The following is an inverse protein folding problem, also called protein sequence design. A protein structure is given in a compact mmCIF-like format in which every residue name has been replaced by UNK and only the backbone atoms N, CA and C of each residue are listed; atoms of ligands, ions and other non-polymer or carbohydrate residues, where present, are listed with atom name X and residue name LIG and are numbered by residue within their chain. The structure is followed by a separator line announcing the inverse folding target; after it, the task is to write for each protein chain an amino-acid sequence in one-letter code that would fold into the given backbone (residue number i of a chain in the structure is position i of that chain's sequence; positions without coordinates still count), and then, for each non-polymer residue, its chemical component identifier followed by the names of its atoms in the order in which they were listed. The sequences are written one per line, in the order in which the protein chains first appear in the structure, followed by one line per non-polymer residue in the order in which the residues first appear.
data_IF_506029387046
#
_entry.id   IF_506029387046
#
_cell.length_a   1.000
_cell.length_b   1.000
_cell.length_c   1.000
_cell.angle_alpha   90.00
_cell.angle_beta   90.00
_cell.angle_gamma   90.00
#
_symmetry.space_group_name_H-M   'P 1'
#
loop_
_entity.id
_entity.type
_entity.pdbx_description
1 polymer ?
#
# COMPACT_ATOMS: atom_id res chain seq x y z
N UNK A 1 1.76 37.28 -12.95
CA UNK A 1 0.57 37.72 -13.29
C UNK A 1 -0.07 37.32 -14.18
N UNK A 2 -1.09 36.29 -14.12
CA UNK A 2 -1.56 35.46 -15.37
C UNK A 2 -3.03 36.24 -15.34
N UNK A 3 -3.51 36.46 -16.84
CA UNK A 3 -4.96 37.43 -16.72
C UNK A 3 -5.65 36.09 -17.00
N UNK A 4 -7.18 36.01 -16.43
CA UNK A 4 -8.20 35.23 -16.32
C UNK A 4 -9.22 36.21 -17.33
N UNK A 5 -9.53 35.63 -18.27
CA UNK A 5 -10.44 36.21 -19.40
C UNK A 5 -11.86 35.26 -19.24
N UNK A 6 -12.66 35.74 -18.70
CA UNK A 6 -14.02 35.35 -18.82
C UNK A 6 -14.67 35.70 -19.78
N UNK A 7 -15.56 34.92 -20.26
CA UNK A 7 -16.56 34.80 -21.46
C UNK A 7 -17.81 34.54 -21.21
N UNK A 8 -18.86 35.17 -20.62
CA UNK A 8 -20.13 34.98 -20.61
C UNK A 8 -20.62 34.89 -21.81
N UNK A 9 -22.19 34.40 -21.59
CA UNK A 9 -23.32 34.36 -22.69
C UNK A 9 -24.13 33.12 -23.20
N UNK A 10 -25.16 32.73 -22.55
CA UNK A 10 -25.77 31.55 -23.15
C UNK A 10 -26.97 31.22 -22.42
N UNK A 11 -27.52 31.93 -22.39
CA UNK A 11 -29.19 31.63 -21.84
C UNK A 11 -30.50 31.54 -22.93
N UNK A 12 -30.31 29.56 -22.76
CA UNK A 12 -31.56 29.59 -23.47
C UNK A 12 -32.88 28.49 -22.26
N UNK A 13 -33.81 29.36 -22.32
CA UNK A 13 -35.17 28.96 -22.06
C UNK A 13 -35.90 27.60 -23.06
N UNK A 14 -35.92 26.66 -22.01
CA UNK A 14 -36.92 25.45 -22.45
C UNK A 14 -38.19 25.36 -21.76
N UNK A 15 -39.18 25.52 -22.05
CA UNK A 15 -40.50 24.89 -21.12
C UNK A 15 -40.41 23.77 -20.49
N UNK A 16 -41.61 24.24 -19.38
CA UNK A 16 -42.04 23.35 -18.20
C UNK A 16 -43.03 22.55 -19.41
N UNK A 17 -43.33 20.85 -19.41
CA UNK A 17 -44.34 20.58 -19.52
C UNK A 17 -44.29 18.89 -18.33
N UNK A 18 -45.67 19.67 -17.46
CA UNK A 18 -45.94 18.53 -16.66
C UNK A 18 -46.37 17.12 -16.83
N UNK A 19 -45.62 16.00 -16.95
CA UNK A 19 -45.71 14.85 -16.65
C UNK A 19 -46.30 14.35 -15.92
N UNK A 20 -47.28 13.94 -16.18
CA UNK A 20 -48.41 13.20 -14.83
C UNK A 20 -47.69 11.82 -13.62
N UNK A 21 -48.24 11.51 -12.33
CA UNK A 21 -47.51 10.73 -11.36
C UNK A 21 -47.75 9.20 -12.45
N UNK A 22 -46.64 8.56 -12.57
CA UNK A 22 -46.43 7.25 -12.62
C UNK A 22 -47.02 6.28 -11.44
N UNK A 23 -47.64 5.22 -11.70
CA UNK A 23 -47.68 4.03 -10.55
C UNK A 23 -46.41 3.97 -9.91
N UNK A 24 -46.19 3.73 -8.34
CA UNK A 24 -44.95 3.25 -7.90
C UNK A 24 -44.96 1.88 -8.55
N UNK A 25 -43.44 1.56 -8.59
CA UNK A 25 -43.07 0.51 -9.07
C UNK A 25 -41.79 -0.39 -7.72
N UNK A 26 -42.88 -1.60 -7.52
CA UNK A 26 -42.28 -1.63 -6.70
C UNK A 26 -40.55 -2.01 -6.31
N UNK A 27 -40.35 -1.86 -5.00
CA UNK A 27 -38.34 -2.23 -5.09
C UNK A 27 -38.19 -3.43 -5.13
N UNK A 28 -37.45 -3.76 -5.75
CA UNK A 28 -36.91 -5.02 -5.63
C UNK A 28 -36.72 -5.13 -4.63
N UNK A 29 -36.79 -5.68 -3.40
CA UNK A 29 -36.26 -6.03 -2.31
C UNK A 29 -34.71 -6.97 -2.83
N UNK A 30 -33.60 -6.15 -2.30
CA UNK A 30 -32.93 -6.75 -2.71
C UNK A 30 -32.64 -7.91 -1.10
N UNK A 31 -32.91 -9.40 -1.76
CA UNK A 31 -32.65 -9.97 -1.01
C UNK A 31 -31.07 -10.23 -0.77
N UNK A 32 -30.86 -10.05 0.53
CA UNK A 32 -28.92 -9.49 0.68
C UNK A 32 -28.25 -10.04 0.67
N UNK A 33 -27.26 -10.06 -0.49
CA UNK A 33 -25.91 -10.35 -0.40
C UNK A 33 -25.24 -10.90 0.54
N UNK A 34 -25.01 -12.39 0.27
CA UNK A 34 -24.72 -13.40 1.33
C UNK A 34 -23.54 -12.90 2.20
N UNK A 35 -23.53 -13.19 3.23
CA UNK A 35 -22.18 -13.00 4.12
C UNK A 35 -21.65 -13.97 3.55
N UNK A 36 -21.56 -14.57 3.11
CA UNK A 36 -20.66 -15.89 2.63
C UNK A 36 -19.64 -15.59 1.02
N UNK A 37 -20.28 -14.63 0.61
CA UNK A 37 -19.00 -14.31 -0.58
C UNK A 37 -18.02 -13.36 -0.02
N UNK A 38 -18.30 -12.75 0.52
CA UNK A 38 -17.31 -12.00 1.87
C UNK A 38 -16.30 -12.84 2.57
N UNK A 39 -16.44 -14.16 2.89
CA UNK A 39 -16.05 -14.94 3.89
C UNK A 39 -15.14 -15.59 3.13
N UNK A 40 -15.27 -15.70 1.55
CA UNK A 40 -14.14 -16.44 0.50
C UNK A 40 -13.02 -15.78 0.46
N UNK A 41 -13.75 -14.32 -0.24
CA UNK A 41 -12.67 -13.48 -0.94
C UNK A 41 -11.61 -13.06 0.06
N UNK A 42 -12.30 -12.92 1.39
CA UNK A 42 -11.07 -13.11 2.31
C UNK A 42 -9.87 -14.27 2.71
N UNK A 43 -10.44 -15.21 2.99
CA UNK A 43 -10.12 -16.03 2.89
C UNK A 43 -9.09 -16.27 1.54
N UNK A 44 -9.38 -16.10 0.52
CA UNK A 44 -8.32 -16.07 -0.60
C UNK A 44 -7.31 -15.09 -0.84
N UNK A 45 -7.82 -14.56 -0.61
CA UNK A 45 -6.52 -13.06 -0.11
C UNK A 45 -5.64 -13.03 1.01
N UNK A 46 -6.26 -13.48 2.15
CA UNK A 46 -5.12 -13.83 3.23
C UNK A 46 -4.48 -15.16 2.74
N UNK A 47 -4.15 -15.60 1.99
CA UNK A 47 -3.38 -16.72 1.43
C UNK A 47 -2.36 -15.87 0.56
N UNK A 48 -2.54 -14.64 -0.05
CA UNK A 48 -1.76 -13.74 -0.34
C UNK A 48 -0.38 -13.36 0.55
N UNK A 49 -1.10 -13.33 2.04
CA UNK A 49 0.11 -13.37 3.33
C UNK A 49 1.07 -14.29 3.50
N UNK A 50 -0.01 -15.17 3.06
CA UNK A 50 1.12 -16.29 3.60
C UNK A 50 2.21 -17.16 2.30
N UNK A 51 1.97 -16.21 1.07
CA UNK A 51 3.04 -16.54 0.50
C UNK A 51 4.23 -15.75 0.14
N UNK A 52 3.96 -14.49 1.16
CA UNK A 52 4.85 -13.51 0.92
C UNK A 52 6.43 -14.42 1.03
N UNK A 53 7.55 -14.60 -0.10
CA UNK A 53 9.06 -13.98 0.61
C UNK A 53 9.86 -12.92 0.66
N UNK A 54 10.39 -13.41 1.98
CA UNK A 54 10.99 -12.02 2.72
C UNK A 54 12.38 -12.09 2.29
N UNK A 55 13.09 -11.06 2.31
CA UNK A 55 14.14 -11.06 1.98
C UNK A 55 14.78 -9.92 3.09
N UNK A 56 15.52 -9.94 4.13
CA UNK A 56 16.50 -9.01 4.68
C UNK A 56 17.11 -8.38 3.85
N UNK A 57 17.40 -6.92 3.71
CA UNK A 57 18.15 -6.35 2.72
C UNK A 57 19.35 -5.43 3.17
N UNK A 58 19.13 -5.12 4.54
CA UNK A 58 19.56 -4.42 5.59
C UNK A 58 19.75 -5.05 7.00
N UNK A 59 20.86 -4.69 7.64
CA UNK A 59 20.75 -5.07 9.10
C UNK A 59 21.84 -4.02 9.47
N UNK A 60 21.42 -3.55 11.28
CA UNK A 60 22.55 -2.87 11.74
C UNK A 60 22.34 -3.26 13.44
N UNK A 61 23.15 -2.68 14.16
CA UNK A 61 22.82 -2.43 15.13
C UNK A 61 21.13 -2.27 15.55
N UNK A 62 20.96 -1.15 15.07
CA UNK A 62 19.31 -0.68 15.31
C UNK A 62 18.57 -0.80 14.69
N UNK A 63 18.54 -0.72 13.74
CA UNK A 63 17.95 -1.45 12.38
C UNK A 63 17.77 -2.18 11.27
N UNK A 64 16.66 -2.31 10.95
CA UNK A 64 16.72 -3.86 9.71
C UNK A 64 15.85 -3.15 8.64
N UNK A 65 15.96 -3.68 7.49
CA UNK A 65 15.24 -3.38 6.34
C UNK A 65 14.56 -4.78 5.63
N UNK A 66 13.44 -4.81 5.53
CA UNK A 66 13.25 -6.34 4.84
C UNK A 66 11.79 -6.09 3.45
N UNK A 67 12.17 -6.43 2.26
CA UNK A 67 11.32 -6.80 1.32
C UNK A 67 10.63 -8.10 1.34
N UNK A 68 8.97 -7.54 1.30
CA UNK A 68 8.24 -8.59 0.88
C UNK A 68 7.80 -8.91 -0.46
N UNK A 69 8.42 -10.32 -1.45
CA UNK A 69 8.18 -10.15 -2.61
C UNK A 69 6.76 -11.16 -2.80
N UNK A 70 5.81 -11.24 -3.65
CA UNK A 70 4.57 -11.74 -4.00
C UNK A 70 4.72 -12.31 -5.20
N UNK A 71 4.43 -13.53 -5.92
CA UNK A 71 3.86 -13.17 -7.19
C UNK A 71 5.25 -12.85 -7.77
N UNK A 72 6.56 -13.07 -7.53
CA UNK A 72 7.97 -12.56 -8.21
C UNK A 72 8.09 -10.58 -8.06
N UNK A 73 7.32 -10.37 -7.56
CA UNK A 73 7.16 -8.59 -8.15
C UNK A 73 7.46 -7.99 -5.85
N UNK A 74 8.29 -7.30 -6.31
CA UNK A 74 8.23 -6.25 -4.78
C UNK A 74 6.57 -5.83 -4.42
N UNK A 75 6.07 -6.11 -3.56
CA UNK A 75 4.93 -5.99 -2.35
C UNK A 75 5.51 -5.05 -1.15
N UNK A 76 6.02 -5.06 -0.81
CA UNK A 76 5.80 -4.42 0.61
C UNK A 76 7.61 -4.28 1.06
N UNK A 77 8.16 -2.82 1.88
CA UNK A 77 9.17 -2.68 2.10
C UNK A 77 8.60 -2.49 3.80
N UNK A 78 9.38 -3.40 4.94
CA UNK A 78 9.60 -2.80 5.97
C UNK A 78 10.32 -2.25 6.75
N UNK A 79 11.02 -1.17 6.93
CA UNK A 79 11.92 -0.65 7.62
C UNK A 79 11.91 -0.82 9.25
N UNK A 80 12.34 -1.12 10.22
CA UNK A 80 12.40 -1.36 11.80
C UNK A 80 13.52 -0.35 12.02
N UNK A 81 13.17 -0.01 13.37
CA UNK A 81 14.09 0.94 14.67
C UNK A 81 14.02 0.36 15.41
N UNK A 82 15.24 0.08 16.11
CA UNK A 82 15.07 -0.31 17.74
C UNK A 82 15.58 0.69 18.12
N UNK A 83 14.45 1.30 18.91
CA UNK A 83 15.04 2.15 20.21
C UNK A 83 15.51 1.78 21.45
N UNK A 84 16.13 2.91 22.31
CA UNK A 84 16.89 2.65 23.10
C UNK A 84 16.80 2.38 24.57
N UNK A 85 14.93 2.74 24.70
CA UNK A 85 13.74 2.20 25.57
C UNK A 85 13.24 0.43 25.22
N UNK A 86 13.99 -0.22 24.15
CA UNK A 86 13.09 -1.26 24.02
C UNK A 86 11.92 -1.28 23.14
N UNK A 87 11.40 -0.43 22.53
CA UNK A 87 10.20 -0.22 21.81
C UNK A 87 11.28 -0.58 20.35
N UNK A 88 10.19 -0.77 19.45
CA UNK A 88 10.15 -0.51 18.08
C UNK A 88 9.34 0.06 17.33
N UNK A 89 10.17 0.97 16.50
CA UNK A 89 9.30 1.52 15.03
C UNK A 89 9.62 1.48 13.85
N UNK A 90 8.59 0.88 13.32
CA UNK A 90 8.32 0.14 11.87
C UNK A 90 7.57 0.98 10.91
N UNK A 91 7.86 1.04 9.72
CA UNK A 91 7.49 1.51 8.75
C UNK A 91 7.17 0.65 7.61
N UNK A 92 6.03 0.91 7.03
CA UNK A 92 5.31 -0.06 6.02
C UNK A 92 5.01 0.17 5.11
N UNK A 93 6.04 0.03 3.87
CA UNK A 93 5.27 0.86 2.54
C UNK A 93 4.77 -0.50 1.73
N UNK A 94 3.63 0.01 1.47
CA UNK A 94 2.84 -0.99 0.76
C UNK A 94 3.00 -0.78 -0.79
N UNK A 95 3.70 -1.42 -1.82
CA UNK A 95 3.98 -1.03 -3.43
C UNK A 95 2.53 -1.01 -3.73
N UNK A 96 2.02 0.16 -4.60
CA UNK A 96 1.03 0.31 -5.28
C UNK A 96 0.54 -1.12 -6.32
N UNK A 97 1.46 -1.37 -6.99
CA UNK A 97 1.55 -2.27 -7.87
C UNK A 97 1.15 -3.72 -7.41
N UNK A 98 1.49 -4.13 -5.91
CA UNK A 98 1.20 -5.20 -5.58
C UNK A 98 -0.02 -5.03 -5.07
N UNK A 99 -1.27 -4.50 -4.93
CA UNK A 99 -2.38 -4.35 -4.85
C UNK A 99 -2.95 -5.23 -3.48
N UNK A 100 -2.18 -5.20 -2.79
CA UNK A 100 -2.55 -5.60 -1.04
C UNK A 100 -3.89 -4.68 -0.31
N UNK A 101 -4.81 -5.12 -0.35
CA UNK A 101 -5.85 -4.72 0.33
C UNK A 101 -5.52 -4.24 1.49
N UNK A 102 -6.05 -2.66 1.78
CA UNK A 102 -5.95 -2.73 3.09
C UNK A 102 -6.80 -3.54 4.69
N UNK A 103 -7.55 -4.29 4.23
CA UNK A 103 -8.11 -4.98 5.04
C UNK A 103 -7.27 -6.71 5.45
N UNK A 104 -5.91 -6.69 4.73
CA UNK A 104 -5.35 -7.67 4.79
C UNK A 104 -3.60 -7.18 5.62
N UNK A 105 -3.95 -5.70 6.02
CA UNK A 105 -2.48 -5.23 6.45
C UNK A 105 -2.32 -6.14 7.82
N UNK A 106 -3.69 -6.38 8.29
CA UNK A 106 -3.07 -6.35 9.80
C UNK A 106 -2.84 -7.81 10.05
N UNK A 107 -3.31 -8.79 9.08
CA UNK A 107 -2.73 -10.30 8.81
C UNK A 107 -1.51 -10.37 8.24
N UNK A 108 -0.70 -9.09 7.38
CA UNK A 108 0.55 -9.14 6.90
C UNK A 108 1.50 -8.72 8.09
N UNK A 109 0.97 -7.92 8.78
CA UNK A 109 1.68 -7.56 10.13
C UNK A 109 1.85 -8.85 11.37
N UNK A 110 1.04 -9.57 11.23
CA UNK A 110 0.75 -10.39 12.02
C UNK A 110 1.98 -11.35 11.82
N UNK A 111 1.49 -12.18 10.51
CA UNK A 111 2.54 -12.90 9.82
C UNK A 111 3.76 -12.62 9.65
N UNK A 112 4.39 -11.66 9.59
CA UNK A 112 5.44 -10.58 9.42
C UNK A 112 6.20 -11.09 11.25
N UNK A 113 5.24 -10.17 11.49
CA UNK A 113 5.54 -9.92 13.40
C UNK A 113 6.41 -11.85 14.10
N UNK A 114 5.11 -12.82 13.69
CA UNK A 114 5.73 -13.85 14.32
C UNK A 114 6.88 -14.42 13.55
N UNK A 115 7.22 -14.46 12.48
CA UNK A 115 8.25 -14.96 11.85
C UNK A 115 9.70 -14.11 11.98
N UNK A 116 9.71 -12.87 12.03
CA UNK A 116 10.99 -11.82 12.18
C UNK A 116 11.38 -11.06 13.97
N UNK A 117 10.04 -10.98 14.58
CA UNK A 117 10.44 -9.88 15.83
C UNK A 117 10.04 -10.85 17.33
N UNK A 118 11.08 -11.72 17.34
CA UNK A 118 10.79 -12.43 18.67
C UNK A 118 10.95 -11.42 20.05
N UNK A 119 9.60 -11.38 20.42
CA UNK A 119 10.47 -10.40 21.77
C UNK A 119 9.83 -8.85 22.12
N UNK A 120 9.17 -8.32 20.42
CA UNK A 120 8.17 -7.35 20.87
C UNK A 120 6.97 -8.07 19.95
N UNK A 121 5.70 -7.07 20.52
CA UNK A 121 4.62 -7.85 19.98
C UNK A 121 3.47 -6.35 20.04
N UNK A 122 3.00 -5.96 18.62
CA UNK A 122 1.89 -5.20 18.67
C UNK A 122 0.93 -5.32 19.86
N UNK A 123 0.30 -6.77 20.40
CA UNK A 123 -0.70 -6.52 21.40
C UNK A 123 0.45 -5.78 22.92
N UNK A 124 1.76 -6.10 22.93
CA UNK A 124 2.47 -5.44 24.35
C UNK A 124 2.19 -4.27 24.16
N UNK A 125 2.56 -3.36 23.07
CA UNK A 125 2.36 -1.77 23.22
C UNK A 125 3.47 -1.63 23.19
N UNK A 126 4.96 -2.63 22.52
CA UNK A 126 6.38 -1.61 22.32
C UNK A 126 6.86 -2.23 20.93
N UNK A 127 5.51 -2.71 20.07
CA UNK A 127 5.74 -2.21 18.66
C UNK A 127 4.47 -1.46 17.95
N UNK A 128 4.83 -0.60 16.86
CA UNK A 128 4.25 -0.01 16.66
C UNK A 128 4.95 0.27 14.93
N UNK A 129 3.66 0.58 14.04
CA UNK A 129 3.42 0.24 12.43
C UNK A 129 2.84 1.59 12.13
N UNK A 130 3.95 2.69 11.48
CA UNK A 130 3.50 3.71 10.39
C UNK A 130 3.13 2.80 9.29
N UNK A 131 2.17 2.59 8.63
CA UNK A 131 1.97 2.07 6.93
C UNK A 131 1.25 2.76 6.02
N UNK A 132 2.17 2.69 4.95
CA UNK A 132 2.10 3.86 3.79
C UNK A 132 1.93 3.23 3.08
N UNK A 133 1.30 4.06 1.15
CA UNK A 133 1.26 3.37 0.32
C UNK A 133 2.15 4.10 -1.03
N UNK A 134 3.13 3.49 -1.47
CA UNK A 134 3.75 3.83 -2.20
C UNK A 134 4.03 3.36 -3.60
N UNK A 135 4.95 4.22 -4.43
CA UNK A 135 4.95 3.85 -5.70
C UNK A 135 6.48 3.70 -6.19
N UNK A 136 7.74 3.05 -6.38
CA UNK A 136 8.65 2.94 -6.74
C UNK A 136 8.99 3.68 -8.07
N UNK A 137 9.94 4.63 -8.13
CA UNK A 137 10.33 5.68 -8.94
C UNK A 137 11.37 4.82 -9.73
N UNK A 138 12.34 4.72 -9.26
CA UNK A 138 13.65 3.93 -9.75
C UNK A 138 14.63 3.38 -8.56
N UNK A 139 15.69 2.77 -9.04
CA UNK A 139 16.49 2.29 -8.37
C UNK A 139 18.00 3.09 -8.35
N UNK A 140 18.67 3.66 -7.33
CA UNK A 140 19.86 4.46 -7.81
C UNK A 140 21.10 4.19 -7.42
N UNK A 141 21.74 3.70 -7.85
CA UNK A 141 23.28 3.18 -7.05
C UNK A 141 24.08 4.30 -7.25
N UNK A 142 24.86 4.14 -6.09
CA UNK A 142 26.52 4.68 -6.44
C UNK A 142 27.32 3.75 -7.63
N UNK A 143 27.23 4.65 -8.97
CA UNK A 143 28.49 4.35 -9.74
C UNK A 143 29.60 4.85 -8.98
N UNK A 144 30.75 3.38 -9.11
CA UNK A 144 31.55 3.73 -9.37
C UNK A 144 32.59 4.71 -10.27
N UNK A 145 32.35 5.70 -10.76
CA UNK A 145 33.24 6.69 -11.78
C UNK A 145 34.42 5.57 -12.22
N UNK A 146 33.91 5.09 -13.30
CA UNK A 146 35.23 4.39 -13.86
C UNK A 146 36.05 5.55 -14.65
N UNK A 147 37.24 6.60 -14.26
CA UNK A 147 37.63 7.64 -14.94
C UNK A 147 38.51 6.94 -15.88
N UNK A 148 38.17 7.21 -16.70
CA UNK A 148 38.97 6.45 -18.16
C UNK A 148 39.90 7.18 -18.73
N UNK A 149 40.72 7.99 -18.19
CA UNK A 149 41.74 8.86 -18.58
C UNK A 149 43.00 8.77 -17.85
N UNK A 150 43.45 7.63 -17.35
CA UNK A 150 44.72 6.98 -17.32
C UNK A 150 45.81 6.74 -19.18
N UNK A 151 46.18 8.19 -19.20
CA UNK A 151 46.96 8.03 -20.50
C UNK A 151 47.96 7.63 -19.95
N UNK A 152 48.31 6.46 -20.79
CA UNK A 152 49.85 5.62 -20.75
C UNK A 152 50.67 6.42 -21.31
N UNK A 153 51.82 7.10 -20.56
CA UNK A 153 52.50 7.73 -21.32
C UNK A 153 53.86 6.85 -20.76
N UNK A 154 54.45 6.60 -22.35
CA UNK A 154 55.27 5.35 -21.99
C UNK A 154 56.90 6.16 -22.28
#
# INVERSE_FOLDING_TARGET
MCRLTARAAGTRIRHLSASAPRPARAAPTTCGLAPFARATALRLRAHLVTLMNWKRTLRTASSERFLGVSDGADAVAIDLHYLPDGTVAGTVTLLASANIADEAVPALLSAFDDDFLPGVDLGSGNLTFTVIRGEVLGNFEAGAQVDSNSKIER
#
